data_IF_067779128983
#
_entry.id   IF_067779128983
#
_cell.length_a   1.000
_cell.length_b   1.000
_cell.length_c   1.000
_cell.angle_alpha   90.00
_cell.angle_beta   90.00
_cell.angle_gamma   90.00
#
_symmetry.space_group_name_H-M   'P 1'
#
loop_
_entity.id
_entity.type
_entity.pdbx_description
1 polymer ?
#
# COMPACT_ATOMS: atom_id res chain seq x y z
N UNK A 1 17.47 -7.65 -0.57
CA UNK A 1 16.91 -6.11 -1.15
C UNK A 1 17.78 -5.53 0.38
N UNK A 2 17.60 -3.96 0.16
CA UNK A 2 18.21 -3.01 1.16
C UNK A 2 16.89 -3.07 2.10
N UNK A 3 17.00 -2.74 3.22
CA UNK A 3 15.81 -2.14 4.71
C UNK A 3 15.05 -1.48 3.71
N UNK A 4 13.88 -0.82 4.23
CA UNK A 4 13.12 0.19 3.70
C UNK A 4 13.69 1.23 3.90
N UNK A 5 13.27 2.59 3.02
CA UNK A 5 13.57 3.67 3.34
C UNK A 5 13.01 4.52 5.03
N UNK A 6 13.36 5.34 5.22
CA UNK A 6 13.31 5.73 6.82
C UNK A 6 11.45 6.68 5.93
N UNK A 7 10.30 6.00 7.02
CA UNK A 7 9.16 6.32 7.04
C UNK A 7 8.83 7.88 8.19
N UNK A 8 7.89 8.34 7.14
CA UNK A 8 6.81 9.22 8.53
C UNK A 8 5.91 8.42 9.58
N UNK A 9 5.48 7.14 8.91
CA UNK A 9 4.81 6.00 9.19
C UNK A 9 5.59 5.34 10.02
N UNK A 10 5.01 5.39 11.71
CA UNK A 10 5.50 4.99 13.29
C UNK A 10 5.83 3.20 12.68
N UNK A 11 6.66 2.75 12.56
CA UNK A 11 6.92 0.99 12.76
C UNK A 11 7.67 0.57 14.25
N UNK A 12 7.57 -0.48 14.56
CA UNK A 12 8.02 -1.53 15.71
C UNK A 12 9.42 -1.73 14.74
N UNK A 13 9.99 -2.56 15.91
CA UNK A 13 11.63 -2.77 15.47
C UNK A 13 10.87 -4.12 14.76
N UNK A 14 12.20 -4.84 13.16
CA UNK A 14 11.84 -5.66 12.38
C UNK A 14 12.09 -6.76 13.26
N UNK A 15 11.25 -7.94 13.08
CA UNK A 15 11.46 -9.32 13.42
C UNK A 15 11.46 -10.14 12.36
N UNK A 16 12.45 -11.24 12.72
CA UNK A 16 13.22 -11.82 12.15
C UNK A 16 12.15 -13.30 11.83
N UNK A 17 11.47 -14.00 10.77
CA UNK A 17 11.07 -14.70 10.62
C UNK A 17 11.38 -15.72 9.95
N UNK A 18 12.08 -16.64 11.12
CA UNK A 18 12.65 -18.13 10.30
C UNK A 18 12.05 -19.24 9.91
N UNK A 19 11.93 -19.84 8.99
CA UNK A 19 11.14 -20.81 8.30
C UNK A 19 11.37 -21.68 8.91
N UNK A 20 10.45 -22.31 10.23
CA UNK A 20 10.59 -23.87 10.84
C UNK A 20 10.15 -24.44 9.82
N UNK A 21 10.81 -25.20 8.79
CA UNK A 21 10.75 -26.97 8.20
C UNK A 21 9.91 -27.67 9.72
N UNK A 22 9.40 -28.59 9.30
CA UNK A 22 9.18 -29.09 10.45
C UNK A 22 7.77 -29.22 11.60
N UNK A 23 6.56 -29.38 11.60
CA UNK A 23 5.56 -29.93 11.67
C UNK A 23 4.49 -30.84 11.19
N UNK A 24 5.07 -32.22 10.95
CA UNK A 24 4.46 -33.17 10.03
C UNK A 24 2.99 -33.37 11.70
N UNK A 25 1.99 -33.32 10.83
CA UNK A 25 0.72 -33.77 11.15
C UNK A 25 0.49 -35.64 11.44
N UNK A 26 0.30 -36.16 12.25
CA UNK A 26 -0.29 -37.06 12.34
C UNK A 26 -1.56 -37.24 12.07
N UNK A 27 -2.25 -37.58 10.86
CA UNK A 27 -3.42 -38.33 10.39
C UNK A 27 -3.55 -40.19 11.63
N UNK A 28 -4.37 -40.35 12.37
CA UNK A 28 -4.59 -41.87 11.79
C UNK A 28 -5.81 -42.35 13.33
N UNK A 29 -6.91 -42.56 12.84
CA UNK A 29 -7.51 -43.72 14.14
C UNK A 29 -7.53 -45.31 13.59
N UNK A 30 -7.52 -46.34 14.54
CA UNK A 30 -9.41 -46.44 14.56
C UNK A 30 -9.90 -46.86 15.48
N UNK A 31 -11.38 -47.12 15.53
CA UNK A 31 -12.38 -47.94 17.04
C UNK A 31 -11.98 -48.97 17.18
N UNK A 32 -12.18 -49.19 18.89
CA UNK A 32 -12.57 -50.70 19.06
C UNK A 32 -13.54 -50.48 19.97
N UNK A 33 -14.71 -51.24 19.82
CA UNK A 33 -15.84 -51.80 20.64
C UNK A 33 -15.76 -52.55 22.13
N UNK A 34 -16.67 -52.05 22.91
CA UNK A 34 -17.51 -52.80 23.97
C UNK A 34 -16.96 -54.02 25.12
N UNK A 35 -17.14 -54.51 26.30
CA UNK A 35 -18.37 -54.08 26.70
C UNK A 35 -18.21 -53.38 28.05
N UNK A 36 -19.44 -53.59 28.63
CA UNK A 36 -19.93 -52.85 29.92
C UNK A 36 -19.84 -53.90 31.15
N UNK A 37 -18.62 -53.56 32.58
CA UNK A 37 -19.68 -54.13 33.80
C UNK A 37 -19.16 -52.72 34.85
N UNK A 38 -20.59 -52.40 35.22
CA UNK A 38 -20.58 -51.90 36.62
C UNK A 38 -19.86 -51.81 37.66
N UNK A 39 -19.88 -51.02 38.41
CA UNK A 39 -20.01 -49.97 39.53
C UNK A 39 -18.89 -50.56 40.70
N UNK A 40 -18.10 -48.92 40.95
CA UNK A 40 -17.23 -48.73 42.08
C UNK A 40 -17.25 -47.30 42.34
N UNK A 41 -17.63 -46.99 43.90
CA UNK A 41 -17.66 -45.26 43.55
C UNK A 41 -16.70 -45.40 44.57
N UNK A 42 -15.69 -43.95 43.42
CA UNK A 42 -14.82 -42.66 44.08
C UNK A 42 -15.19 -41.54 43.21
N UNK A 43 -15.30 -40.55 43.54
CA UNK A 43 -15.37 -39.23 43.04
C UNK A 43 -13.88 -39.18 42.11
N UNK A 44 -14.17 -38.45 40.94
CA UNK A 44 -13.02 -37.53 40.32
C UNK A 44 -13.43 -36.09 40.02
N UNK A 45 -12.62 -35.58 40.57
CA UNK A 45 -12.89 -33.81 39.97
C UNK A 45 -12.97 -33.35 38.65
N UNK A 46 -13.82 -32.35 38.43
CA UNK A 46 -13.62 -31.67 36.97
C UNK A 46 -12.47 -31.10 36.78
N UNK A 47 -11.49 -31.41 35.85
CA UNK A 47 -10.25 -30.49 35.11
C UNK A 47 -10.77 -29.37 34.89
N UNK A 48 -10.28 -28.15 35.45
CA UNK A 48 -10.66 -26.77 35.63
C UNK A 48 -10.71 -26.21 33.64
N UNK A 49 -11.82 -25.75 33.45
CA UNK A 49 -12.13 -25.25 32.43
C UNK A 49 -10.77 -24.67 31.69
N UNK A 50 -10.78 -24.86 30.46
CA UNK A 50 -9.46 -24.40 29.48
C UNK A 50 -10.10 -22.91 29.44
N UNK A 51 -9.09 -21.81 29.86
CA UNK A 51 -9.44 -20.29 29.54
C UNK A 51 -9.68 -19.93 28.55
N UNK A 52 -10.95 -19.45 28.44
CA UNK A 52 -11.26 -19.28 27.09
C UNK A 52 -10.89 -17.68 26.96
N UNK A 53 -10.13 -17.49 25.82
CA UNK A 53 -9.39 -15.78 25.76
C UNK A 53 -10.55 -14.85 26.59
N UNK A 54 -9.95 -14.60 27.56
CA UNK A 54 -10.59 -13.26 28.02
C UNK A 54 -11.12 -12.25 26.80
N UNK A 55 -12.17 -11.42 26.59
CA UNK A 55 -12.98 -10.03 25.89
C UNK A 55 -11.86 -9.55 25.41
N UNK A 56 -10.76 -8.94 26.12
CA UNK A 56 -9.82 -8.30 26.40
C UNK A 56 -8.59 -8.50 24.76
N UNK A 57 -8.40 -9.67 25.57
CA UNK A 57 -7.46 -10.36 24.27
C UNK A 57 -7.84 -10.58 22.56
N UNK A 58 -8.82 -10.97 22.77
CA UNK A 58 -9.86 -11.06 21.34
C UNK A 58 -10.12 -9.50 20.82
N UNK A 59 -10.48 -8.37 21.29
CA UNK A 59 -10.74 -6.83 20.82
C UNK A 59 -8.68 -6.51 20.56
N UNK A 60 -8.18 -6.80 20.97
CA UNK A 60 -6.38 -6.06 21.22
C UNK A 60 -6.38 -7.29 19.46
N UNK A 61 -6.54 -7.80 19.73
CA UNK A 61 -5.99 -9.14 18.18
C UNK A 61 -6.84 -8.84 17.33
N UNK A 62 -8.28 -8.43 16.94
CA UNK A 62 -9.04 -7.69 16.14
C UNK A 62 -8.50 -6.52 15.89
N UNK A 63 -8.24 -5.29 16.57
CA UNK A 63 -7.61 -4.16 16.28
C UNK A 63 -5.69 -4.02 15.63
N UNK A 64 -5.42 -5.34 15.93
CA UNK A 64 -4.02 -5.07 15.21
C UNK A 64 -4.47 -6.07 13.46
N UNK A 65 -5.21 -6.83 13.82
CA UNK A 65 -5.77 -7.16 12.19
C UNK A 65 -6.20 -6.08 11.58
N UNK A 66 -7.20 -5.23 11.99
CA UNK A 66 -7.67 -4.59 11.27
C UNK A 66 -6.56 -3.08 10.65
N UNK A 67 -5.34 -2.82 11.70
CA UNK A 67 -4.22 -1.59 11.73
C UNK A 67 -3.43 -2.66 10.26
N UNK A 68 -3.02 -4.15 10.71
CA UNK A 68 -2.50 -4.67 9.49
C UNK A 68 -3.45 -4.85 8.02
N UNK A 69 -4.45 -4.70 8.13
CA UNK A 69 -5.59 -4.34 6.17
C UNK A 69 -5.53 -2.91 6.09
N UNK A 70 -5.40 -1.91 7.01
CA UNK A 70 -5.60 -0.89 6.70
C UNK A 70 -3.79 -0.20 6.05
N UNK A 71 -2.93 -0.69 6.85
CA UNK A 71 -1.32 -0.10 6.91
C UNK A 71 -0.95 -1.70 6.62
N UNK A 72 -0.14 -2.29 5.59
CA UNK A 72 0.31 -3.68 5.36
C UNK A 72 1.61 -3.30 6.41
N UNK A 73 2.25 -4.53 6.69
CA UNK A 73 3.50 -4.26 7.24
C UNK A 73 4.35 -4.36 6.15
N UNK A 74 6.32 -3.96 6.36
CA UNK A 74 6.90 -3.76 5.02
C UNK A 74 7.65 -5.59 5.15
N UNK A 75 8.12 -5.99 4.16
CA UNK A 75 8.65 -7.17 4.37
C UNK A 75 10.11 -6.87 3.08
N UNK A 76 11.44 -7.70 3.66
CA UNK A 76 12.46 -7.40 3.46
C UNK A 76 12.92 -8.49 3.05
N UNK A 77 13.85 -9.21 2.04
CA UNK A 77 14.48 -10.16 1.87
C UNK A 77 16.47 -9.44 2.19
N UNK A 78 16.93 -10.08 3.36
CA UNK A 78 18.72 -10.10 3.66
C UNK A 78 18.91 -11.67 3.56
N UNK A 79 19.72 -11.53 2.12
CA UNK A 79 19.85 -12.98 2.18
C UNK A 79 19.04 -13.96 2.01
N UNK A 80 18.95 -14.97 3.31
CA UNK A 80 18.07 -16.00 3.25
C UNK A 80 17.17 -15.73 4.46
N UNK A 81 17.10 -14.12 4.75
CA UNK A 81 16.30 -14.07 6.05
C UNK A 81 15.12 -13.21 5.48
N UNK A 82 14.07 -13.24 6.11
CA UNK A 82 12.72 -12.76 5.80
C UNK A 82 12.62 -11.63 6.81
N UNK A 83 12.83 -10.75 7.03
CA UNK A 83 12.20 -9.57 8.03
C UNK A 83 10.76 -9.14 7.70
N UNK A 84 10.33 -9.27 9.27
CA UNK A 84 8.69 -8.35 9.04
C UNK A 84 8.65 -7.50 9.93
N UNK A 85 8.60 -5.78 9.28
CA UNK A 85 8.00 -4.51 10.23
C UNK A 85 7.25 -4.61 10.03
N UNK A 86 6.18 -4.47 11.55
CA UNK A 86 4.74 -4.26 11.50
C UNK A 86 4.97 -2.40 11.96
N UNK A 87 3.56 -2.42 11.46
CA UNK A 87 2.65 -1.11 11.96
C UNK A 87 2.88 -0.71 13.72
N UNK A 88 3.33 0.42 13.93
CA UNK A 88 2.73 0.43 15.74
C UNK A 88 1.83 0.61 16.62
N UNK A 89 1.43 -0.32 17.19
CA UNK A 89 0.08 0.04 17.73
C UNK A 89 0.09 0.83 18.76
N UNK A 90 1.10 1.42 19.20
CA UNK A 90 1.01 2.40 20.13
C UNK A 90 0.66 3.62 20.05
N UNK A 91 -0.01 3.69 20.76
CA UNK A 91 -0.93 4.93 21.32
C UNK A 91 -0.38 6.04 20.93
N UNK A 92 -1.04 7.26 20.00
CA UNK A 92 0.24 8.83 20.22
C UNK A 92 -0.29 10.01 21.19
N UNK A 93 0.60 10.54 21.46
CA UNK A 93 0.15 11.63 22.44
C UNK A 93 0.32 12.96 21.52
N UNK A 94 -0.04 14.28 22.26
CA UNK A 94 0.04 15.42 21.48
C UNK A 94 1.13 16.07 21.18
N UNK A 95 2.41 15.32 21.80
CA UNK A 95 3.88 15.65 21.56
C UNK A 95 4.83 14.63 20.48
N UNK A 96 3.60 13.34 20.29
CA UNK A 96 3.54 12.76 19.46
C UNK A 96 3.42 13.61 17.62
N UNK A 97 2.16 14.40 17.64
CA UNK A 97 1.85 14.68 16.56
C UNK A 97 2.47 15.92 15.92
N UNK A 98 3.26 16.63 17.58
CA UNK A 98 3.85 18.05 17.37
C UNK A 98 5.43 17.69 16.51
N UNK A 99 5.94 16.40 16.88
CA UNK A 99 7.36 16.04 16.59
C UNK A 99 7.00 15.52 15.39
N UNK A 100 5.91 14.82 14.89
CA UNK A 100 5.19 14.34 13.43
C UNK A 100 5.26 15.48 12.14
N UNK A 101 5.07 17.28 12.38
CA UNK A 101 4.93 17.94 12.31
C UNK A 101 6.13 18.33 11.80
N UNK A 102 6.77 18.62 12.85
CA UNK A 102 8.21 19.20 12.85
C UNK A 102 9.18 18.17 11.62
N UNK A 103 9.06 17.15 12.03
CA UNK A 103 9.81 15.89 11.01
C UNK A 103 9.18 16.08 9.80
N UNK A 104 8.12 16.08 9.07
CA UNK A 104 7.56 16.21 8.03
C UNK A 104 8.13 17.44 7.59
N UNK A 105 8.08 18.82 8.12
CA UNK A 105 8.92 20.05 7.67
C UNK A 105 10.17 20.21 7.34
N UNK A 106 10.99 18.87 8.19
CA UNK A 106 12.40 18.83 7.96
C UNK A 106 12.92 18.06 7.23
N UNK A 107 12.08 16.98 6.40
CA UNK A 107 12.21 16.87 5.52
C UNK A 107 11.62 16.84 4.28
N UNK A 108 10.63 17.83 4.04
CA UNK A 108 10.12 18.56 2.87
C UNK A 108 11.55 19.59 2.56
N UNK A 109 11.98 20.74 3.99
CA UNK A 109 13.21 21.16 3.38
C UNK A 109 14.28 20.43 3.11
N UNK A 110 14.63 19.31 3.53
CA UNK A 110 15.65 18.83 3.39
C UNK A 110 15.91 17.67 1.91
N UNK A 111 14.76 17.07 1.74
CA UNK A 111 14.18 16.93 -0.07
C UNK A 111 14.02 17.94 -0.93
N UNK A 112 14.09 19.74 -0.60
CA UNK A 112 13.77 20.27 -1.32
C UNK A 112 12.97 20.16 -2.61
N UNK A 113 11.56 19.92 -1.49
CA UNK A 113 9.99 19.99 -2.09
C UNK A 113 9.52 21.09 -2.43
N UNK A 114 9.18 21.37 -3.96
CA UNK A 114 8.10 22.75 -4.35
C UNK A 114 6.90 22.52 -3.59
N UNK A 115 7.33 24.09 -2.86
CA UNK A 115 5.92 24.81 -2.35
C UNK A 115 4.62 24.52 -3.68
N UNK A 116 4.82 25.12 -4.60
CA UNK A 116 3.65 24.89 -5.25
C UNK A 116 4.01 24.29 -6.41
N UNK A 117 2.59 23.94 -7.47
CA UNK A 117 2.63 22.91 -8.74
C UNK A 117 2.94 21.44 -8.11
N UNK A 118 2.99 20.77 -9.34
CA UNK A 118 3.39 18.84 -8.61
C UNK A 118 4.52 18.76 -8.41
N UNK A 119 4.55 18.46 -7.14
CA UNK A 119 5.69 17.61 -6.47
C UNK A 119 6.31 16.17 -6.13
N UNK A 120 6.56 15.46 -6.81
CA UNK A 120 6.50 13.93 -6.12
C UNK A 120 7.03 13.48 -4.47
N UNK A 121 7.97 14.49 -4.19
CA UNK A 121 9.10 14.10 -3.18
C UNK A 121 7.66 14.63 -1.89
N UNK A 122 7.08 16.31 -2.28
CA UNK A 122 5.79 16.76 -1.49
C UNK A 122 4.57 15.38 -1.47
N UNK A 123 4.34 14.85 -2.61
CA UNK A 123 2.90 13.71 -2.72
C UNK A 123 3.59 12.47 -1.79
N UNK A 124 4.62 12.06 -1.92
CA UNK A 124 5.35 11.05 -1.09
C UNK A 124 5.06 11.28 0.27
N UNK A 125 6.04 12.63 0.87
CA UNK A 125 5.84 12.95 2.16
C UNK A 125 4.53 13.43 2.77
N UNK A 126 4.03 13.71 2.28
CA UNK A 126 2.28 13.90 2.58
C UNK A 126 1.00 12.36 2.53
N UNK A 127 1.34 11.85 1.79
CA UNK A 127 1.35 10.38 1.43
C UNK A 127 1.29 9.49 2.65
N UNK A 128 2.74 9.14 3.16
CA UNK A 128 3.29 8.40 4.44
C UNK A 128 2.55 9.41 6.04
N UNK A 129 2.86 10.96 5.92
CA UNK A 129 2.21 11.69 6.96
C UNK A 129 0.61 10.96 6.92
N UNK A 130 -0.12 10.89 5.95
CA UNK A 130 -1.63 10.58 5.75
C UNK A 130 -1.33 8.98 6.64
N UNK A 131 -1.03 8.48 6.41
CA UNK A 131 -0.87 6.94 6.56
C UNK A 131 -0.46 6.70 8.20
N UNK A 132 0.52 7.92 8.79
CA UNK A 132 0.57 8.11 10.19
C UNK A 132 -0.67 8.78 10.95
N UNK A 133 -1.13 9.44 10.16
CA UNK A 133 -2.37 10.28 10.65
C UNK A 133 -3.74 9.00 10.94
N UNK A 134 -3.96 7.80 9.54
CA UNK A 134 -4.53 7.19 9.91
C UNK A 134 -4.38 6.16 10.49
N UNK A 135 -2.97 5.85 11.06
CA UNK A 135 -2.86 4.93 12.37
C UNK A 135 -2.88 5.15 12.98
N UNK A 136 -2.85 6.59 13.48
CA UNK A 136 -3.19 7.13 15.27
C UNK A 136 -4.86 7.05 15.44
N UNK A 137 -5.18 7.84 14.07
CA UNK A 137 -7.14 7.47 14.61
C UNK A 137 -7.42 6.00 14.09
N UNK A 138 -7.35 4.88 13.53
CA UNK A 138 -7.10 3.88 14.12
C UNK A 138 -7.32 3.44 15.13
N UNK A 139 -5.90 3.46 15.69
CA UNK A 139 -5.83 3.21 17.08
C UNK A 139 -6.68 3.82 18.10
N UNK A 140 -7.59 4.74 17.60
CA UNK A 140 -8.12 5.34 18.75
C UNK A 140 -9.39 4.77 18.65
N UNK A 141 -9.80 4.95 17.26
CA UNK A 141 -11.27 4.43 17.08
C UNK A 141 -10.87 3.92 15.54
N UNK A 142 -10.84 2.81 15.70
CA UNK A 142 -10.62 1.83 14.24
C UNK A 142 -11.92 1.61 13.11
N UNK A 143 -13.05 2.09 13.29
CA UNK A 143 -13.97 2.88 12.38
C UNK A 143 -13.98 3.70 11.70
N UNK A 144 -13.01 4.66 12.09
CA UNK A 144 -12.81 6.08 11.76
C UNK A 144 -10.89 6.00 10.74
N UNK A 145 -10.36 4.63 11.18
CA UNK A 145 -9.56 4.12 10.53
C UNK A 145 -9.38 3.89 9.33
N UNK A 146 -10.58 2.77 9.16
CA UNK A 146 -11.65 2.36 8.23
C UNK A 146 -12.01 3.20 7.17
N UNK A 147 -12.70 4.09 7.17
CA UNK A 147 -13.27 5.16 6.74
C UNK A 147 -12.25 6.05 5.80
N UNK A 148 -11.13 6.55 6.76
CA UNK A 148 -10.02 7.46 6.15
C UNK A 148 -9.33 6.76 5.13
N UNK A 149 -9.47 5.19 4.99
CA UNK A 149 -8.09 5.07 4.61
C UNK A 149 -8.80 4.18 3.15
N UNK A 150 -10.35 4.43 3.17
CA UNK A 150 -11.40 4.20 1.93
C UNK A 150 -11.58 5.72 1.36
N UNK A 151 -11.60 7.13 2.04
CA UNK A 151 -11.02 8.25 1.80
C UNK A 151 -9.49 8.41 0.92
N UNK A 152 -8.56 7.65 1.45
CA UNK A 152 -7.28 7.58 1.13
C UNK A 152 -7.20 7.08 -0.61
N UNK A 153 -7.93 5.69 -0.79
CA UNK A 153 -7.87 4.86 -1.57
C UNK A 153 -8.50 5.65 -2.83
N UNK A 154 -9.75 6.27 -2.46
CA UNK A 154 -10.85 6.94 -3.79
C UNK A 154 -9.89 8.25 -4.27
N UNK A 155 -9.28 9.29 -3.45
CA UNK A 155 -8.57 9.86 -3.78
C UNK A 155 -7.37 9.78 -4.22
N UNK A 156 -6.65 8.59 -4.50
CA UNK A 156 -5.67 7.90 -5.11
C UNK A 156 -6.08 7.55 -6.26
N UNK A 157 -6.92 6.72 -6.44
CA UNK A 157 -7.92 6.17 -7.62
C UNK A 157 -7.96 7.64 -8.70
N UNK A 158 -8.79 8.09 -8.23
CA UNK A 158 -9.27 9.89 -8.81
C UNK A 158 -8.17 10.31 -9.26
N UNK A 159 -6.82 10.88 -8.57
CA UNK A 159 -5.23 11.02 -9.15
C UNK A 159 -5.31 10.11 -10.23
N UNK A 160 -4.82 8.95 -10.11
CA UNK A 160 -4.62 8.24 -10.84
C UNK A 160 -5.33 8.22 -12.20
N UNK A 161 -6.86 8.27 -12.23
CA UNK A 161 -7.62 8.86 -13.24
C UNK A 161 -6.98 9.63 -14.20
N UNK A 162 -6.95 10.84 -13.41
CA UNK A 162 -6.43 12.17 -14.48
C UNK A 162 -5.14 11.99 -14.78
N UNK A 163 -4.38 11.41 -14.34
CA UNK A 163 -3.09 11.18 -14.41
C UNK A 163 -3.39 9.93 -16.16
N UNK A 164 -3.93 9.61 -16.34
CA UNK A 164 -4.20 8.64 -17.16
C UNK A 164 -4.75 9.24 -18.53
N UNK A 165 -5.68 10.31 -18.00
CA UNK A 165 -6.37 11.26 -19.02
C UNK A 165 -5.40 12.40 -19.46
N UNK A 166 -4.37 12.84 -18.44
CA UNK A 166 -3.65 13.96 -19.08
C UNK A 166 -2.56 13.24 -19.78
N UNK A 167 -2.21 11.91 -19.74
CA UNK A 167 -1.22 10.98 -20.53
C UNK A 167 -1.43 11.20 -21.61
N UNK A 168 -2.97 10.63 -22.22
CA UNK A 168 -4.09 10.41 -22.97
C UNK A 168 -3.82 11.69 -23.98
N UNK A 169 -4.14 12.70 -23.28
CA UNK A 169 -4.37 14.32 -24.22
C UNK A 169 -3.23 14.62 -24.60
N UNK A 170 -1.79 14.56 -23.79
CA UNK A 170 -0.88 14.84 -24.37
C UNK A 170 -0.07 13.58 -25.64
N UNK A 171 -0.76 12.31 -25.54
CA UNK A 171 -0.24 11.56 -26.91
C UNK A 171 -0.86 12.11 -27.85
N UNK A 172 -2.26 12.13 -27.32
CA UNK A 172 -3.25 12.77 -29.04
C UNK A 172 -3.04 13.80 -29.43
N UNK A 173 -2.32 15.28 -28.45
CA UNK A 173 -1.73 16.48 -29.44
C UNK A 173 -0.53 15.64 -30.26
N UNK A 174 0.46 15.97 -29.57
CA UNK A 174 1.94 14.47 -30.19
C UNK A 174 1.16 14.14 -31.37
N UNK A 175 1.03 13.20 -31.59
CA UNK A 175 -0.06 12.45 -32.99
C UNK A 175 -0.02 13.49 -33.64
N UNK A 176 -1.26 14.32 -33.77
CA UNK A 176 -1.90 15.83 -34.24
C UNK A 176 -1.17 16.52 -34.39
N UNK A 177 -0.14 16.83 -33.86
CA UNK A 177 0.88 17.65 -34.55
C UNK A 177 1.82 17.24 -35.62
N UNK A 178 2.31 15.46 -35.29
CA UNK A 178 3.06 15.04 -36.44
C UNK A 178 1.95 14.97 -37.29
N UNK A 179 0.88 14.72 -37.51
CA UNK A 179 -0.12 13.98 -38.78
C UNK A 179 -0.16 15.73 -39.04
N UNK A 180 0.09 16.82 -39.12
CA UNK A 180 -0.35 17.80 -38.97
C UNK A 180 1.24 18.78 -40.12
N UNK A 181 2.21 18.44 -39.70
CA UNK A 181 3.84 18.31 -39.93
C UNK A 181 3.62 17.68 -41.76
N UNK A 182 3.34 15.97 -41.30
CA UNK A 182 3.22 15.24 -42.68
C UNK A 182 2.10 15.91 -43.82
N UNK A 183 0.94 16.56 -43.13
CA UNK A 183 0.18 16.65 -44.25
C UNK A 183 1.12 18.17 -45.12
N UNK A 184 1.72 19.24 -44.25
CA UNK A 184 2.41 20.29 -44.51
C UNK A 184 3.67 19.78 -46.05
N UNK A 185 4.29 18.57 -46.01
CA UNK A 185 5.42 18.28 -46.39
C UNK A 185 4.33 17.46 -47.78
N UNK A 186 3.62 16.80 -47.56
CA UNK A 186 3.37 16.28 -48.73
C UNK A 186 1.70 17.34 -49.46
N UNK A 187 1.65 18.34 -49.08
CA UNK A 187 1.06 19.55 -49.60
C UNK A 187 1.88 20.06 -50.34
N UNK A 188 3.21 20.40 -49.51
CA UNK A 188 4.34 21.03 -50.42
C UNK A 188 4.66 19.81 -52.12
N UNK A 189 5.15 19.02 -51.68
CA UNK A 189 5.27 17.65 -52.95
C UNK A 189 4.33 18.15 -53.77
N UNK A 190 2.92 18.22 -53.60
CA UNK A 190 2.22 18.57 -54.78
C UNK A 190 2.27 19.34 -55.27
N UNK A 191 2.17 20.99 -54.30
CA UNK A 191 2.09 22.03 -54.95
C UNK A 191 3.59 21.98 -55.84
N UNK A 192 5.12 21.68 -55.78
CA UNK A 192 6.16 21.51 -56.45
C UNK A 192 5.13 20.79 -57.72
N UNK A 193 5.13 19.67 -57.49
CA UNK A 193 4.86 18.62 -58.94
C UNK A 193 3.87 19.17 -59.65
N UNK A 194 2.94 20.51 -59.26
CA UNK A 194 1.67 20.73 -60.00
C UNK A 194 2.26 21.82 -60.82
N UNK A 195 3.53 23.17 -59.99
CA UNK A 195 4.33 23.94 -60.10
C UNK A 195 4.63 23.37 -61.53
N UNK A 196 5.88 22.32 -61.57
CA UNK A 196 6.29 22.15 -62.46
C UNK A 196 5.99 21.26 -63.95
N UNK A 197 4.52 20.90 -64.04
CA UNK A 197 3.35 20.77 -64.60
C UNK A 197 2.90 21.93 -65.26
N UNK A 198 3.09 22.52 -64.73
CA UNK A 198 2.61 23.98 -65.31
C UNK A 198 3.62 24.74 -66.16
N UNK A 199 4.72 24.95 -65.90
CA UNK A 199 5.41 25.14 -66.13
C UNK A 199 5.89 24.76 -67.23
N UNK A 200 5.89 22.86 -67.52
CA UNK A 200 6.51 22.94 -68.94
C UNK A 200 5.00 22.84 -69.36
N UNK A 201 4.21 22.82 -69.25
CA UNK A 201 3.26 22.54 -70.20
C UNK A 201 2.71 23.94 -70.78
N UNK A 202 3.36 25.56 -70.22
CA UNK A 202 3.21 26.83 -71.09
C UNK A 202 4.54 27.13 -71.60
N UNK A 203 5.23 26.25 -71.92
CA UNK A 203 6.82 26.03 -72.79
C UNK A 203 6.97 25.26 -74.05
N UNK A 204 5.64 24.66 -74.02
CA UNK A 204 5.52 24.53 -75.41
C UNK A 204 4.51 25.26 -76.31
#
# INVERSE_FOLDING_TARGET
MKPPAESLLRYDNPVLISKSTDRKSPKGRPLKVSPQQVRGQSTPVPPPPKSKPTSTDTNKQEHEEILNTILPPREWTDGTRLWVQQVSSAPSTRTDVIHLEELLDTKLQQRQARQTGICPVRRELYSQCFDELIRQVTIKCAERGLLLSRVRDEIQMTIYVYQTVYESGVAFGMRKALQSEQGKVDMEKKVRAFTFFVVFSNNR
#
